data_IF_230700326795
#
_entry.id   IF_230700326795
#
_cell.length_a   1.000
_cell.length_b   1.000
_cell.length_c   1.000
_cell.angle_alpha   90.00
_cell.angle_beta   90.00
_cell.angle_gamma   90.00
#
_symmetry.space_group_name_H-M   'P 1'
#
loop_
_entity.id
_entity.type
_entity.pdbx_description
1 polymer ?
#
# COMPACT_ATOMS: atom_id res chain seq x y z
N UNK A 1 -9.61 -20.05 1.44
CA UNK A 1 -8.76 -20.17 0.40
C UNK A 1 -7.57 -19.18 1.20
N UNK A 2 -5.99 -19.35 0.35
CA UNK A 2 -4.72 -18.63 1.11
C UNK A 2 -3.99 -18.35 0.07
N UNK A 3 -4.48 -16.68 -0.21
CA UNK A 3 -2.95 -15.91 -0.80
C UNK A 3 -1.55 -16.37 -0.87
N UNK A 4 -0.51 -16.67 -1.89
CA UNK A 4 0.72 -17.07 -2.03
C UNK A 4 1.16 -16.34 -2.61
N UNK A 5 2.99 -16.03 -2.84
CA UNK A 5 3.64 -15.41 -3.43
C UNK A 5 3.33 -13.83 -3.68
N UNK A 6 3.06 -13.24 -2.64
CA UNK A 6 2.95 -11.88 -3.07
C UNK A 6 4.51 -11.25 -3.02
N UNK A 7 4.29 -10.11 -4.03
CA UNK A 7 5.56 -9.42 -4.38
C UNK A 7 4.57 -7.97 -4.99
N UNK A 8 5.31 -6.70 -4.59
CA UNK A 8 5.30 -5.56 -5.23
C UNK A 8 5.63 -5.64 -6.25
N UNK A 9 4.27 -5.10 -7.61
CA UNK A 9 4.67 -5.09 -8.85
C UNK A 9 5.35 -3.40 -9.37
N UNK A 10 6.42 -3.33 -9.26
CA UNK A 10 7.05 -2.30 -9.54
C UNK A 10 7.04 -1.96 -11.15
N UNK A 11 6.52 -3.05 -12.19
CA UNK A 11 6.61 -2.68 -13.92
C UNK A 11 5.85 -1.48 -13.82
N UNK A 12 5.60 -1.29 -15.64
CA UNK A 12 5.08 0.62 -15.78
C UNK A 12 4.02 0.32 -15.61
N UNK A 13 2.63 1.42 -15.02
CA UNK A 13 1.23 0.70 -14.95
C UNK A 13 0.96 2.62 -14.63
N UNK A 14 -0.40 2.52 -15.20
CA UNK A 14 -0.77 3.82 -14.39
C UNK A 14 -1.68 4.61 -13.28
N UNK A 15 -1.54 3.23 -12.71
CA UNK A 15 -1.90 3.20 -11.47
C UNK A 15 -1.46 4.32 -10.44
N UNK A 16 -1.84 5.11 -9.44
CA UNK A 16 -1.14 5.97 -8.37
C UNK A 16 -1.25 5.24 -6.62
N UNK A 17 -0.30 4.68 -6.68
CA UNK A 17 -0.09 3.27 -5.32
C UNK A 17 0.44 2.44 -5.13
N UNK A 18 0.91 1.50 -4.60
CA UNK A 18 1.00 0.57 -4.50
C UNK A 18 0.04 -1.06 -5.15
N UNK A 19 0.79 -1.47 -6.00
CA UNK A 19 0.30 -2.60 -6.55
C UNK A 19 1.34 -3.47 -6.17
N UNK A 20 0.18 -4.82 -6.21
CA UNK A 20 1.19 -6.16 -5.66
C UNK A 20 -0.02 -7.24 -6.52
N UNK A 21 1.04 -8.32 -6.51
CA UNK A 21 0.88 -9.54 -7.14
C UNK A 21 1.00 -10.53 -6.31
N UNK A 22 -0.06 -11.71 -6.05
CA UNK A 22 -0.70 -12.66 -5.65
C UNK A 22 -1.18 -14.05 -6.06
N UNK A 23 -1.21 -14.85 -5.76
CA UNK A 23 -1.63 -15.94 -5.96
C UNK A 23 -2.80 -17.05 -4.98
N UNK A 24 -3.89 -17.30 -5.31
CA UNK A 24 -4.56 -18.41 -4.98
C UNK A 24 -4.66 -20.08 -6.21
N UNK A 25 -4.03 -20.49 -5.56
CA UNK A 25 -3.69 -21.71 -6.44
C UNK A 25 -3.18 -21.43 -7.55
N UNK A 26 -3.51 -21.78 -8.68
CA UNK A 26 -3.02 -21.10 -10.22
C UNK A 26 -3.61 -19.56 -10.58
N UNK A 27 -4.87 -19.07 -9.76
CA UNK A 27 -5.28 -17.83 -9.86
C UNK A 27 -4.42 -17.16 -9.40
N UNK A 28 -4.04 -16.03 -10.28
CA UNK A 28 -3.33 -14.40 -9.92
C UNK A 28 -4.11 -13.84 -9.50
N UNK A 29 -4.24 -13.37 -8.74
CA UNK A 29 -4.87 -12.16 -7.50
C UNK A 29 -4.50 -10.94 -7.45
N UNK A 30 -4.72 -9.63 -7.80
CA UNK A 30 -4.01 -8.41 -7.76
C UNK A 30 -4.85 -7.48 -6.51
N UNK A 31 -3.69 -6.98 -5.94
CA UNK A 31 -4.24 -5.98 -5.00
C UNK A 31 -3.66 -4.97 -4.67
N UNK A 32 -3.91 -3.67 -4.38
CA UNK A 32 -3.71 -2.12 -4.90
C UNK A 32 -4.07 -1.25 -2.73
N UNK A 33 -2.94 -0.55 -2.86
CA UNK A 33 -2.85 0.57 -2.14
C UNK A 33 -2.89 1.69 -2.49
N UNK A 34 -4.13 2.58 -2.57
CA UNK A 34 -3.95 4.01 -3.42
C UNK A 34 -3.19 4.22 -2.63
N UNK A 35 -2.43 5.57 -3.17
CA UNK A 35 -0.96 6.85 -2.94
C UNK A 35 -1.59 7.28 -2.16
N UNK A 36 -2.71 7.73 -1.66
CA UNK A 36 -3.73 8.56 -0.40
C UNK A 36 -3.54 7.78 1.03
N UNK A 37 -4.29 6.13 0.57
CA UNK A 37 -4.46 5.76 1.91
C UNK A 37 -2.47 5.53 2.17
N UNK A 38 -1.53 5.30 1.55
CA UNK A 38 -0.11 4.85 1.79
C UNK A 38 0.09 6.47 2.75
N UNK A 39 0.47 7.47 1.89
CA UNK A 39 0.45 8.81 2.26
C UNK A 39 -0.26 9.04 3.88
N UNK A 40 -1.40 8.64 3.86
CA UNK A 40 -1.77 8.50 5.06
C UNK A 40 -1.68 7.67 6.65
N UNK A 41 -1.27 6.36 5.98
CA UNK A 41 -0.62 5.08 6.71
C UNK A 41 0.65 5.77 7.26
N UNK A 42 1.59 6.06 6.34
CA UNK A 42 2.99 6.58 6.69
C UNK A 42 2.80 7.78 7.65
N UNK A 43 1.89 9.24 7.37
CA UNK A 43 2.11 9.71 8.10
C UNK A 43 1.55 9.44 9.94
N UNK A 44 0.46 8.78 9.89
CA UNK A 44 0.34 8.25 11.28
C UNK A 44 1.24 7.74 12.06
N UNK A 45 2.56 6.93 11.39
CA UNK A 45 3.47 6.70 12.24
C UNK A 45 4.70 8.37 12.40
N UNK A 46 4.37 8.35 10.87
CA UNK A 46 5.90 10.11 11.41
C UNK A 46 5.28 11.01 12.62
N UNK A 47 4.19 11.15 12.83
CA UNK A 47 3.52 12.09 13.73
C UNK A 47 4.45 13.20 13.47
N UNK A 48 4.58 13.63 12.91
CA UNK A 48 5.06 15.14 12.00
C UNK A 48 3.76 15.68 10.96
N UNK A 49 4.04 16.85 11.45
CA UNK A 49 2.83 17.53 10.41
C UNK A 49 2.81 18.22 9.40
N UNK A 50 3.44 17.43 8.69
CA UNK A 50 3.90 17.78 7.18
C UNK A 50 3.31 16.49 5.81
N UNK A 51 1.90 17.28 5.82
CA UNK A 51 1.53 16.35 4.51
C UNK A 51 2.32 15.78 3.37
N UNK A 52 3.05 15.11 3.45
CA UNK A 52 4.15 14.80 1.82
C UNK A 52 4.02 13.67 1.44
N UNK A 53 3.06 13.98 -0.02
CA UNK A 53 2.68 12.64 -0.65
C UNK A 53 4.36 11.52 -1.01
N UNK A 54 3.93 10.46 -1.37
CA UNK A 54 4.79 9.56 -1.34
C UNK A 54 5.25 9.33 -2.95
N UNK A 55 6.22 9.72 -3.38
CA UNK A 55 6.53 8.79 -4.79
C UNK A 55 6.62 7.80 -5.03
N UNK A 56 6.47 7.23 -6.64
CA UNK A 56 6.57 5.83 -6.64
C UNK A 56 7.35 5.01 -5.80
N UNK A 57 8.57 5.32 -5.94
CA UNK A 57 9.86 4.56 -5.71
C UNK A 57 9.60 4.30 -4.02
N UNK A 58 8.87 5.45 -3.55
CA UNK A 58 9.13 5.37 -2.12
C UNK A 58 7.75 4.43 -1.44
N UNK A 59 6.84 4.55 -2.31
CA UNK A 59 5.58 3.81 -1.73
C UNK A 59 6.19 2.21 -2.45
N UNK A 60 6.50 1.59 -3.46
CA UNK A 60 7.39 0.59 -3.45
C UNK A 60 8.44 -0.43 -2.44
N UNK A 61 9.03 1.00 -2.13
CA UNK A 61 10.20 0.61 -1.32
C UNK A 61 9.36 0.11 0.15
N UNK A 62 8.62 1.16 0.34
CA UNK A 62 8.05 0.70 1.87
C UNK A 62 7.00 -0.36 1.32
N UNK A 63 6.92 -0.85 0.26
CA UNK A 63 5.42 -2.22 0.07
C UNK A 63 6.45 -3.31 0.13
N UNK A 64 7.73 -3.15 -0.06
CA UNK A 64 8.59 -4.39 0.14
C UNK A 64 8.37 -4.27 1.40
N UNK A 65 9.57 -3.52 2.08
CA UNK A 65 10.13 -3.51 3.86
C UNK A 65 8.93 -4.14 4.07
N UNK A 66 7.27 -3.56 4.19
CA UNK A 66 6.43 -4.37 5.29
C UNK A 66 5.10 -5.56 4.43
N UNK A 67 5.94 -6.25 3.46
CA UNK A 67 5.29 -7.12 2.49
C UNK A 67 4.61 -7.97 3.77
N UNK A 68 4.87 -8.31 4.37
CA UNK A 68 4.23 -9.26 5.73
C UNK A 68 2.96 -8.91 6.00
N UNK A 69 3.04 -7.56 6.27
CA UNK A 69 2.40 -6.50 7.37
C UNK A 69 0.92 -6.65 5.95
N UNK A 70 1.13 -6.30 4.95
CA UNK A 70 0.43 -5.60 3.43
C UNK A 70 -0.28 -7.01 3.54
N UNK A 71 0.55 -8.46 3.42
CA UNK A 71 0.49 -9.59 3.28
C UNK A 71 -1.42 -9.81 4.12
N UNK A 72 -0.89 -9.78 5.27
CA UNK A 72 -1.86 -10.04 6.16
C UNK A 72 -3.03 -9.57 6.14
N UNK A 73 -2.79 -7.79 5.83
CA UNK A 73 -4.06 -7.25 5.77
C UNK A 73 -5.07 -7.68 4.56
N UNK A 74 -4.07 -7.66 3.20
CA UNK A 74 -4.54 -8.22 2.02
C UNK A 74 -5.62 -9.41 1.98
N UNK A 75 -4.71 -10.53 2.74
CA UNK A 75 -5.13 -12.06 2.91
C UNK A 75 -6.80 -11.60 4.01
N UNK A 76 -6.68 -11.18 4.88
CA UNK A 76 -7.87 -11.18 5.73
C UNK A 76 -9.01 -10.27 5.00
N UNK A 77 -8.51 -9.21 4.03
CA UNK A 77 -10.06 -8.29 3.17
C UNK A 77 -10.40 -9.60 2.10
N UNK A 78 -9.31 -10.44 1.70
CA UNK A 78 -9.65 -11.20 0.45
C UNK A 78 -10.62 -12.65 1.32
N UNK A 79 -10.27 -13.13 2.25
CA UNK A 79 -10.61 -14.25 3.03
C UNK A 79 -12.58 -14.00 3.26
N UNK A 80 -12.67 -12.71 3.73
CA UNK A 80 -14.50 -12.01 3.19
C UNK A 80 -14.61 -11.93 2.45
N UNK A 81 -14.60 -12.60 1.08
CA UNK A 81 -15.29 -12.20 -0.16
C UNK A 81 -15.63 -11.42 -0.20
N UNK A 82 -16.68 -11.62 -1.72
CA UNK A 82 -16.89 -10.58 -2.87
C UNK A 82 -18.59 -10.12 -1.63
N UNK A 83 -18.84 -10.28 -0.13
CA UNK A 83 -20.29 -9.81 0.52
C UNK A 83 -18.85 -8.47 0.96
N UNK A 84 -17.72 -8.45 1.25
CA UNK A 84 -17.35 -7.22 2.17
C UNK A 84 -16.42 -6.74 0.73
N UNK A 85 -15.93 -7.52 -0.13
CA UNK A 85 -15.12 -6.73 -1.52
C UNK A 85 -15.68 -7.04 -2.50
N UNK A 86 -16.72 -5.63 -3.27
CA UNK A 86 -17.51 -5.61 -4.45
C UNK A 86 -15.97 -5.96 -5.77
N UNK A 87 -14.95 -5.55 -5.31
CA UNK A 87 -14.01 -6.03 -6.42
C UNK A 87 -13.25 -7.62 -6.50
N UNK A 88 -13.98 -8.47 -5.56
CA UNK A 88 -13.69 -9.70 -5.44
C UNK A 88 -13.37 -10.11 -6.51
N UNK A 89 -12.51 -11.35 -7.09
CA UNK A 89 -11.29 -10.93 -6.45
C UNK A 89 -10.02 -10.06 -6.16
N UNK A 90 -10.07 -9.15 -6.85
CA UNK A 90 -9.22 -7.83 -6.58
C UNK A 90 -9.44 -7.25 -5.05
N UNK A 91 -8.27 -7.33 -4.84
CA UNK A 91 -8.47 -6.36 -3.46
C UNK A 91 -8.19 -4.83 -3.44
N UNK A 92 -8.68 -4.24 -3.55
CA UNK A 92 -8.21 -2.99 -3.15
C UNK A 92 -8.66 -2.31 -1.52
N UNK A 93 -7.23 -2.31 -1.01
CA UNK A 93 -6.71 -1.35 0.14
C UNK A 93 -7.13 -0.48 0.97
N UNK A 94 -8.50 -0.44 1.73
CA UNK A 94 -8.82 0.65 2.36
C UNK A 94 -8.30 1.42 3.72
N UNK A 95 -8.13 2.81 4.20
CA UNK A 95 -7.28 3.06 5.12
C UNK A 95 -8.51 2.17 6.76
N UNK A 96 -9.58 2.09 6.40
CA UNK A 96 -10.13 0.99 7.20
C UNK A 96 -9.50 -0.32 7.34
N UNK A 97 -9.07 -1.18 6.26
CA UNK A 97 -8.63 -2.65 6.38
C UNK A 97 -6.79 -2.29 6.91
N UNK A 98 -6.19 -1.01 6.87
CA UNK A 98 -5.09 -0.65 7.95
C UNK A 98 -5.39 -0.39 9.00
N UNK A 99 -6.49 -0.01 9.62
CA UNK A 99 -7.18 0.34 10.82
C UNK A 99 -7.43 -0.88 11.63
N UNK A 100 -8.33 -1.31 11.30
CA UNK A 100 -8.63 -2.67 11.58
C UNK A 100 -7.55 -3.89 11.91
N UNK A 101 -6.56 -3.83 10.88
CA UNK A 101 -5.42 -4.81 11.25
C UNK A 101 -4.83 -4.96 12.33
N UNK A 102 -4.40 -3.32 13.00
CA UNK A 102 -3.54 -2.86 13.76
C UNK A 102 -1.91 -3.15 13.34
N UNK A 103 -1.90 -3.16 12.19
CA UNK A 103 -0.15 -3.15 11.58
C UNK A 103 0.43 -1.91 11.81
N UNK A 104 1.55 -1.46 11.79
CA UNK A 104 2.23 -0.08 11.81
C UNK A 104 3.05 -0.64 10.37
N UNK A 105 3.51 0.79 9.61
CA UNK A 105 4.21 0.92 8.76
C UNK A 105 5.87 0.97 9.14
N UNK A 106 6.86 0.18 9.28
CA UNK A 106 8.14 0.40 9.56
C UNK A 106 8.40 0.97 8.25
N UNK A 107 9.13 2.37 8.42
CA UNK A 107 9.67 3.64 8.08
C UNK A 107 11.33 3.34 7.58
N UNK A 108 11.79 2.90 8.33
CA UNK A 108 13.12 3.04 8.93
C UNK A 108 14.11 3.14 7.57
N UNK A 109 13.65 2.65 6.40
CA UNK A 109 14.22 3.01 5.44
C UNK A 109 13.64 4.08 4.49
N UNK A 110 12.64 4.88 4.86
CA UNK A 110 12.36 5.60 4.09
C UNK A 110 12.99 7.28 3.80
N UNK A 111 13.31 6.99 2.76
CA UNK A 111 14.15 8.33 2.38
C UNK A 111 13.20 9.51 2.06
N UNK A 112 12.51 10.08 2.60
CA UNK A 112 12.18 11.27 2.03
C UNK A 112 13.12 12.16 1.00
N UNK A 113 13.36 12.56 -0.15
CA UNK A 113 13.71 13.33 -0.96
C UNK A 113 13.70 14.75 -0.53
N UNK A 114 14.15 15.96 -1.35
CA UNK A 114 14.06 17.52 -0.76
C UNK A 114 12.95 17.81 -1.84
N UNK A 115 11.31 18.33 -1.43
CA UNK A 115 10.63 18.98 -2.31
C UNK A 115 11.52 19.84 -3.49
N UNK A 116 11.93 19.74 -4.96
CA UNK A 116 12.75 20.40 -5.82
C UNK A 116 11.65 22.04 -5.31
N UNK A 117 12.82 22.99 -5.04
CA UNK A 117 12.60 24.58 -5.18
C UNK A 117 10.87 24.95 -5.73
N UNK A 118 10.82 24.26 -7.11
CA UNK A 118 9.95 24.82 -8.00
C UNK A 118 7.99 24.33 -7.83
N UNK A 119 8.37 23.29 -6.59
CA UNK A 119 7.09 22.50 -5.99
C UNK A 119 6.62 23.40 -4.28
N UNK A 120 7.85 24.38 -4.08
CA UNK A 120 7.77 24.98 -2.87
C UNK A 120 6.60 25.63 -3.06
N UNK A 121 5.22 25.81 -1.96
CA UNK A 121 4.33 27.06 -2.07
C UNK A 121 5.09 28.38 -1.82
N UNK A 122 4.21 29.56 -3.03
CA UNK A 122 4.89 30.45 -3.23
C UNK A 122 4.24 31.49 -1.99
N UNK A 123 4.97 31.79 -0.73
CA UNK A 123 4.86 32.31 0.64
C UNK A 123 4.13 33.85 -0.06
#
# INVERSE_FOLDING_TARGET
>A
MSLTQFGVDDGPHSMDGLRLLTRDGNERIEAFIGRKVMDVWAESVEHRGGHRSLFRDQYNALGRLNLAAIERIVSAKYQRGAAFNRQHPYVEVLFSDITDSGETLNLSELVREVLPPAFHRLS
#
